data_IF_120645756590
#
_entry.id   IF_120645756590
#
_cell.length_a   1.000
_cell.length_b   1.000
_cell.length_c   1.000
_cell.angle_alpha   90.00
_cell.angle_beta   90.00
_cell.angle_gamma   90.00
#
_symmetry.space_group_name_H-M   'P 1'
#
loop_
_entity.id
_entity.type
_entity.pdbx_description
1 polymer ?
#
# COMPACT_ATOMS: atom_id res chain seq x y z
N UNK A 1 -22.66 23.86 59.24
CA UNK A 1 -22.47 22.55 58.28
C UNK A 1 -22.68 21.46 59.08
N UNK A 2 -23.45 19.77 59.09
CA UNK A 2 -23.67 18.97 59.76
C UNK A 2 -22.19 18.26 59.56
N UNK A 3 -21.66 17.97 60.42
CA UNK A 3 -20.56 17.24 60.52
C UNK A 3 -21.02 15.63 60.76
N UNK A 4 -20.56 14.96 59.76
CA UNK A 4 -21.00 13.68 60.07
C UNK A 4 -20.35 12.53 61.04
N UNK A 5 -19.53 13.00 61.93
CA UNK A 5 -18.95 12.75 63.09
C UNK A 5 -20.39 12.45 64.29
N UNK A 6 -20.81 14.65 63.96
CA UNK A 6 -22.04 14.82 64.89
C UNK A 6 -23.46 13.79 64.44
N UNK A 7 -23.12 13.74 63.23
CA UNK A 7 -24.89 12.40 63.01
C UNK A 7 -24.46 11.11 63.32
N UNK A 8 -22.96 10.53 63.21
CA UNK A 8 -22.83 9.22 63.75
C UNK A 8 -23.41 9.14 65.03
N UNK A 9 -23.01 10.38 66.28
CA UNK A 9 -22.92 10.60 67.78
C UNK A 9 -24.14 10.56 67.64
N UNK A 10 -25.32 11.42 67.28
CA UNK A 10 -26.28 11.18 67.78
C UNK A 10 -27.46 10.21 67.12
N UNK A 11 -27.01 8.99 66.17
CA UNK A 11 -27.23 8.02 66.22
C UNK A 11 -27.18 7.00 67.00
N UNK A 12 -25.82 6.77 67.31
CA UNK A 12 -25.61 6.26 68.82
C UNK A 12 -26.44 6.30 69.97
N UNK A 13 -26.62 7.81 69.93
CA UNK A 13 -27.46 8.29 71.34
C UNK A 13 -29.16 8.04 70.98
N UNK A 14 -29.29 7.76 69.74
CA UNK A 14 -30.70 7.71 69.68
C UNK A 14 -30.95 5.23 69.16
N UNK A 15 -30.19 5.32 68.94
CA UNK A 15 -30.28 3.70 68.96
C UNK A 15 -30.21 3.07 70.37
N UNK A 16 -29.25 3.54 71.51
CA UNK A 16 -29.48 3.28 73.03
C UNK A 16 -30.71 3.66 73.54
N UNK A 17 -31.41 4.42 73.13
CA UNK A 17 -32.94 4.88 73.54
C UNK A 17 -33.84 4.13 72.78
N UNK A 18 -34.18 3.24 71.42
CA UNK A 18 -34.37 2.61 71.01
C UNK A 18 -34.46 1.27 71.70
N UNK A 19 -33.16 0.57 72.29
CA UNK A 19 -33.69 -0.21 72.67
C UNK A 19 -33.91 -0.64 73.84
N UNK A 20 -33.99 0.82 74.70
CA UNK A 20 -34.52 0.65 75.97
C UNK A 20 -36.10 0.91 76.23
N UNK A 21 -36.95 1.18 74.99
CA UNK A 21 -38.49 1.48 75.03
C UNK A 21 -39.20 0.24 75.06
N UNK A 22 -40.10 -0.05 75.62
CA UNK A 22 -40.83 -0.95 76.06
C UNK A 22 -41.73 -0.70 74.94
N UNK A 23 -42.84 -1.35 74.48
CA UNK A 23 -43.65 -1.07 73.20
C UNK A 23 -45.15 -0.01 73.85
N UNK A 24 -44.46 0.96 73.72
CA UNK A 24 -45.83 1.89 73.56
C UNK A 24 -45.72 2.76 72.13
N UNK A 25 -46.59 2.04 71.46
CA UNK A 25 -46.99 2.43 69.79
C UNK A 25 -46.44 3.60 69.37
N UNK A 26 -46.81 5.04 69.82
CA UNK A 26 -46.56 6.45 69.54
C UNK A 26 -45.25 6.49 69.97
N UNK A 27 -44.12 6.57 70.55
CA UNK A 27 -42.93 6.98 71.05
C UNK A 27 -41.95 5.99 70.51
N UNK A 28 -42.35 4.56 70.48
CA UNK A 28 -41.00 3.84 69.36
C UNK A 28 -41.44 4.19 68.09
N UNK A 29 -42.92 4.56 67.19
CA UNK A 29 -42.85 5.19 65.92
C UNK A 29 -42.12 6.28 65.78
N UNK A 30 -42.12 6.98 66.95
CA UNK A 30 -41.20 8.67 66.33
C UNK A 30 -39.91 8.57 66.76
N UNK A 31 -39.08 7.49 67.20
CA UNK A 31 -37.99 7.70 67.03
C UNK A 31 -37.31 6.60 66.60
N UNK A 32 -38.15 6.01 66.31
CA UNK A 32 -37.67 4.66 64.27
C UNK A 32 -38.38 5.82 63.42
N UNK A 33 -38.74 6.38 63.40
CA UNK A 33 -38.52 7.91 62.03
C UNK A 33 -36.78 8.66 62.23
N UNK A 34 -36.75 8.97 63.30
CA UNK A 34 -35.64 10.18 63.45
C UNK A 34 -34.35 8.63 63.38
N UNK A 35 -34.48 7.89 63.49
CA UNK A 35 -33.18 7.04 63.45
C UNK A 35 -33.26 6.90 61.84
N UNK A 36 -34.42 5.96 60.87
CA UNK A 36 -34.27 5.83 59.86
C UNK A 36 -33.57 7.09 58.85
N UNK A 37 -34.02 8.35 59.42
CA UNK A 37 -33.47 9.55 58.51
C UNK A 37 -32.06 9.62 59.05
N UNK A 38 -31.68 9.43 60.05
CA UNK A 38 -30.01 9.73 60.40
C UNK A 38 -29.22 8.34 59.71
N UNK A 39 -29.97 7.86 59.36
CA UNK A 39 -29.18 6.39 58.67
C UNK A 39 -29.05 7.04 57.29
N UNK A 40 -30.15 7.50 56.85
CA UNK A 40 -30.49 8.04 55.74
C UNK A 40 -29.29 8.85 55.27
N UNK A 41 -29.56 10.01 56.16
CA UNK A 41 -28.46 11.06 55.83
C UNK A 41 -27.22 10.87 55.59
N UNK A 42 -26.83 9.52 56.91
CA UNK A 42 -25.13 9.15 56.50
C UNK A 42 -25.23 8.40 55.50
N UNK A 43 -26.23 7.69 54.68
CA UNK A 43 -26.22 7.09 53.50
C UNK A 43 -25.42 7.72 52.13
N UNK A 44 -26.57 9.13 52.75
CA UNK A 44 -26.51 9.79 51.36
C UNK A 44 -25.11 10.80 51.00
N UNK A 45 -24.05 10.52 52.19
CA UNK A 45 -23.13 11.30 52.62
C UNK A 45 -22.91 12.82 51.80
N UNK A 46 -21.83 12.96 51.08
CA UNK A 46 -21.68 14.35 50.32
C UNK A 46 -23.06 14.96 49.45
N UNK A 47 -24.12 13.53 49.05
CA UNK A 47 -24.90 14.16 47.57
C UNK A 47 -26.23 14.48 48.70
N UNK A 48 -26.19 14.41 50.24
CA UNK A 48 -27.79 15.09 51.14
C UNK A 48 -27.94 16.06 50.83
N UNK A 49 -27.32 17.41 50.28
CA UNK A 49 -27.65 19.03 50.19
C UNK A 49 -28.44 18.70 48.40
N UNK A 50 -28.31 17.66 47.56
CA UNK A 50 -27.98 17.54 46.46
C UNK A 50 -29.28 16.87 45.96
N UNK A 51 -29.72 16.25 46.70
CA UNK A 51 -30.93 14.97 47.00
C UNK A 51 -32.18 15.83 47.66
N UNK A 52 -31.89 16.09 48.70
CA UNK A 52 -32.72 16.86 49.64
C UNK A 52 -32.82 18.39 49.75
N UNK A 53 -33.16 19.16 48.51
CA UNK A 53 -32.48 20.56 48.53
C UNK A 53 -33.90 21.69 48.96
N UNK A 54 -35.20 20.82 49.54
CA UNK A 54 -35.90 21.67 50.05
C UNK A 54 -36.05 21.60 51.62
N UNK A 55 -35.58 20.55 51.96
CA UNK A 55 -35.65 20.39 53.56
C UNK A 55 -34.78 20.64 54.08
N UNK A 56 -33.07 20.67 53.26
CA UNK A 56 -31.93 21.66 53.44
C UNK A 56 -32.24 22.89 53.81
N UNK A 57 -32.40 23.35 52.83
CA UNK A 57 -33.03 25.01 52.72
C UNK A 57 -34.10 25.71 53.28
N UNK A 58 -35.33 25.21 54.10
CA UNK A 58 -36.10 25.37 55.07
C UNK A 58 -35.96 24.82 56.56
N UNK A 59 -34.98 23.73 56.64
CA UNK A 59 -34.89 23.39 58.06
C UNK A 59 -33.33 22.97 58.66
N UNK A 60 -32.71 23.50 58.13
CA UNK A 60 -30.97 22.88 58.07
C UNK A 60 -31.24 23.36 59.34
N UNK A 61 -31.76 24.58 60.09
CA UNK A 61 -31.14 24.91 60.96
C UNK A 61 -31.99 24.28 62.25
N UNK A 62 -32.90 23.92 62.01
CA UNK A 62 -33.88 23.34 62.60
C UNK A 62 -32.93 21.90 63.24
N UNK A 63 -32.46 21.06 62.04
CA UNK A 63 -31.83 19.93 62.54
C UNK A 63 -30.58 19.86 62.90
N UNK A 64 -30.07 21.19 62.83
CA UNK A 64 -28.59 21.70 63.47
C UNK A 64 -28.90 21.34 65.04
N UNK A 65 -29.99 22.36 65.43
CA UNK A 65 -30.71 22.41 66.59
C UNK A 65 -30.71 20.90 67.45
N UNK A 66 -31.61 20.15 66.86
CA UNK A 66 -31.93 18.27 67.03
C UNK A 66 -30.32 17.78 67.32
N UNK A 67 -29.62 17.88 65.82
CA UNK A 67 -28.18 16.84 66.41
C UNK A 67 -27.53 17.35 67.87
N UNK A 68 -27.19 19.17 68.30
CA UNK A 68 -26.83 19.33 69.25
C UNK A 68 -27.88 18.84 70.65
N UNK A 69 -28.78 19.03 70.80
CA UNK A 69 -29.83 18.92 72.30
C UNK A 69 -29.30 17.19 72.17
N UNK A 70 -29.74 17.36 73.85
CA UNK A 70 -30.27 15.81 74.25
C UNK A 70 -31.87 15.57 74.18
N UNK A 71 -32.60 16.04 73.55
CA UNK A 71 -33.93 15.61 73.42
C UNK A 71 -34.30 14.83 72.47
N UNK A 72 -34.69 13.73 72.19
CA UNK A 72 -35.11 12.84 71.19
C UNK A 72 -35.89 12.63 70.93
N UNK A 73 -37.05 13.08 71.64
CA UNK A 73 -38.43 11.92 71.48
C UNK A 73 -39.80 13.43 71.33
N UNK A 74 -39.13 14.63 71.48
CA UNK A 74 -40.03 15.45 71.12
C UNK A 74 -40.79 15.82 69.77
N UNK A 75 -41.99 16.33 70.14
CA UNK A 75 -42.63 16.31 68.75
C UNK A 75 -42.45 17.00 67.53
N UNK A 76 -41.16 18.01 68.21
CA UNK A 76 -40.62 18.97 66.93
C UNK A 76 -39.97 18.20 66.04
N UNK A 77 -38.74 17.03 66.62
CA UNK A 77 -37.96 16.61 66.47
C UNK A 77 -38.40 15.75 65.45
N UNK A 78 -39.51 15.12 65.97
CA UNK A 78 -40.10 14.30 64.77
C UNK A 78 -40.82 14.77 63.90
N UNK A 79 -41.05 15.53 63.64
CA UNK A 79 -42.21 16.56 62.74
C UNK A 79 -40.59 17.29 61.31
N UNK A 80 -39.44 17.74 62.32
CA UNK A 80 -38.18 17.83 61.95
C UNK A 80 -37.71 16.52 60.49
N UNK A 81 -37.89 15.47 61.30
CA UNK A 81 -37.14 14.17 60.79
C UNK A 81 -38.49 13.70 59.80
N UNK A 82 -39.52 14.43 59.98
CA UNK A 82 -40.30 13.63 58.91
C UNK A 82 -40.58 14.56 58.00
N UNK A 83 -39.86 15.59 57.60
CA UNK A 83 -39.49 16.47 56.34
C UNK A 83 -38.73 16.15 55.77
N UNK A 84 -37.48 15.98 56.06
CA UNK A 84 -36.63 15.57 55.23
C UNK A 84 -37.09 14.24 55.12
N UNK A 85 -37.26 13.13 55.46
CA UNK A 85 -38.07 11.71 55.11
C UNK A 85 -38.69 12.13 53.99
N UNK A 86 -39.90 13.04 53.89
CA UNK A 86 -40.85 13.29 52.93
C UNK A 86 -39.99 13.43 51.45
N UNK A 87 -39.30 13.94 51.42
CA UNK A 87 -38.67 14.48 50.16
C UNK A 87 -37.80 13.72 49.55
N UNK A 88 -37.19 12.35 49.94
CA UNK A 88 -35.92 11.48 50.42
C UNK A 88 -37.12 10.58 49.71
N UNK A 89 -38.00 10.39 50.43
CA UNK A 89 -39.71 9.58 49.71
C UNK A 89 -39.56 9.99 48.15
N UNK A 90 -39.78 11.08 48.02
CA UNK A 90 -40.51 11.36 46.86
C UNK A 90 -38.99 11.13 45.45
N UNK A 91 -38.03 11.40 46.45
CA UNK A 91 -36.61 11.38 45.08
C UNK A 91 -36.36 10.22 44.79
N UNK A 92 -36.82 8.85 45.83
CA UNK A 92 -36.54 7.47 45.51
C UNK A 92 -37.91 6.99 44.99
N UNK A 93 -39.55 7.52 45.05
CA UNK A 93 -40.24 7.16 43.86
C UNK A 93 -40.26 7.32 42.24
N UNK A 94 -39.98 9.09 42.28
CA UNK A 94 -40.21 9.28 40.96
C UNK A 94 -38.49 9.48 40.02
N UNK A 95 -37.27 9.53 40.76
CA UNK A 95 -36.19 10.02 40.23
C UNK A 95 -35.04 9.08 40.33
N UNK A 96 -35.34 8.17 41.38
CA UNK A 96 -34.18 6.97 41.21
C UNK A 96 -35.28 5.37 40.77
N UNK A 97 -34.95 5.44 39.98
CA UNK A 97 -34.81 4.30 38.96
C UNK A 97 -34.40 2.33 39.43
N UNK A 98 -34.28 2.52 40.69
CA UNK A 98 -32.94 0.90 41.17
C UNK A 98 -34.35 0.39 41.85
N UNK A 99 -33.87 -0.92 41.74
CA UNK A 99 -34.76 -2.02 42.82
C UNK A 99 -34.76 -1.45 44.05
N UNK A 100 -35.86 -1.69 44.58
CA UNK A 100 -36.38 -1.45 46.31
C UNK A 100 -34.95 -1.99 47.35
N UNK A 101 -34.00 -2.95 46.55
CA UNK A 101 -33.53 -3.93 47.25
C UNK A 101 -32.42 -3.53 48.14
N UNK A 102 -31.82 -1.96 48.29
CA UNK A 102 -31.15 -1.78 49.05
C UNK A 102 -31.99 -1.34 50.40
N UNK A 103 -31.11 -2.05 51.61
CA UNK A 103 -32.35 -1.76 52.75
C UNK A 103 -32.55 -0.17 53.26
N UNK A 104 -31.22 0.27 53.32
CA UNK A 104 -31.57 1.69 53.78
C UNK A 104 -32.64 2.51 52.76
N UNK A 105 -32.55 2.24 51.52
CA UNK A 105 -34.24 2.90 50.99
C UNK A 105 -35.53 2.51 51.25
N UNK A 106 -34.85 0.88 51.51
CA UNK A 106 -36.64 0.16 51.70
C UNK A 106 -37.09 0.83 53.32
N UNK A 107 -35.92 0.76 53.84
CA UNK A 107 -36.68 1.27 55.40
C UNK A 107 -37.05 2.88 55.61
N UNK A 108 -36.37 3.89 54.65
CA UNK A 108 -37.01 5.16 54.48
C UNK A 108 -38.35 5.37 53.57
N UNK A 109 -38.49 4.17 52.76
CA UNK A 109 -39.86 3.74 52.33
C UNK A 109 -40.45 3.09 52.85
N UNK A 110 -40.67 2.42 53.63
CA UNK A 110 -41.37 2.04 54.77
C UNK A 110 -41.98 2.71 56.14
N UNK A 111 -40.59 3.60 56.46
CA UNK A 111 -40.95 4.04 57.83
C UNK A 111 -41.98 5.64 57.18
N UNK A 112 -41.59 6.28 56.16
CA UNK A 112 -42.75 7.08 55.25
C UNK A 112 -44.00 6.51 55.49
N UNK A 113 -44.40 5.69 54.58
CA UNK A 113 -45.42 4.51 54.87
C UNK A 113 -46.55 4.52 56.03
N UNK A 114 -45.62 4.67 56.83
CA UNK A 114 -46.18 4.39 58.01
C UNK A 114 -46.48 5.21 58.92
N UNK A 115 -45.62 6.29 58.75
CA UNK A 115 -46.17 7.74 58.98
C UNK A 115 -47.44 8.43 58.23
N UNK A 116 -47.12 7.72 57.10
CA UNK A 116 -48.82 8.09 56.59
C UNK A 116 -49.94 7.84 57.14
N UNK A 117 -50.09 5.78 57.36
CA UNK A 117 -51.06 5.40 57.82
C UNK A 117 -51.50 5.79 59.67
N UNK A 118 -50.71 6.00 60.44
CA UNK A 118 -51.25 6.34 61.64
C UNK A 118 -51.02 7.47 62.45
N UNK A 119 -52.11 8.33 62.96
CA UNK A 119 -52.41 9.36 63.75
C UNK A 119 -51.84 9.62 64.91
N UNK A 120 -50.76 10.63 65.04
CA UNK A 120 -50.16 10.87 66.13
C UNK A 120 -50.48 11.83 67.13
N UNK A 121 -50.44 12.01 68.34
CA UNK A 121 -51.76 13.34 69.37
C UNK A 121 -50.09 13.84 69.40
N UNK A 122 -50.22 15.19 68.27
CA UNK A 122 -48.86 16.37 68.80
C UNK A 122 -49.71 17.39 69.42
N UNK A 123 -48.78 17.94 70.73
CA UNK A 123 -48.95 19.00 71.34
C UNK A 123 -48.23 19.82 70.99
N UNK A 124 -47.34 19.95 69.99
CA UNK A 124 -46.19 21.16 69.91
C UNK A 124 -46.56 22.69 70.05
N UNK A 125 -45.28 23.23 70.67
CA UNK A 125 -44.86 24.65 70.21
C UNK A 125 -44.05 24.94 69.28
N UNK A 126 -44.71 26.40 68.48
CA UNK A 126 -43.74 26.91 67.83
C UNK A 126 -44.11 26.86 66.12
N UNK A 127 -43.43 26.43 65.21
CA UNK A 127 -43.32 26.48 63.44
C UNK A 127 -43.73 24.69 63.62
N UNK A 128 -43.31 23.87 64.08
CA UNK A 128 -43.89 22.56 64.76
C UNK A 128 -44.74 22.42 64.91
N UNK A 129 -45.94 22.32 65.07
CA UNK A 129 -47.80 22.60 65.53
C UNK A 129 -48.16 21.63 64.75
N UNK A 130 -49.51 20.92 65.28
CA UNK A 130 -50.44 20.17 64.31
C UNK A 130 -50.78 20.52 63.49
N UNK A 131 -50.99 21.71 63.10
CA UNK A 131 -51.79 22.21 61.33
C UNK A 131 -49.96 21.96 60.78
N UNK A 132 -49.43 22.02 60.96
CA UNK A 132 -47.98 21.65 60.48
C UNK A 132 -47.96 20.11 59.69
N UNK A 133 -48.17 19.13 60.72
CA UNK A 133 -48.30 17.69 60.47
C UNK A 133 -49.46 17.08 59.56
N UNK A 134 -50.25 18.22 59.59
CA UNK A 134 -52.04 18.28 58.64
C UNK A 134 -51.02 17.80 57.34
N UNK A 135 -50.47 19.45 57.36
CA UNK A 135 -50.00 19.83 55.61
C UNK A 135 -48.96 19.22 55.73
N UNK A 136 -47.85 18.41 56.25
CA UNK A 136 -47.05 17.94 56.08
C UNK A 136 -47.64 16.34 55.14
N UNK A 137 -48.69 15.68 55.76
CA UNK A 137 -49.51 14.72 54.92
C UNK A 137 -49.82 15.02 53.79
N UNK A 138 -50.67 16.00 53.46
CA UNK A 138 -51.32 16.30 52.48
C UNK A 138 -50.56 17.59 51.52
N UNK A 139 -49.23 17.65 51.60
CA UNK A 139 -48.66 18.57 50.49
C UNK A 139 -48.66 17.53 49.71
N UNK A 140 -48.90 18.22 48.37
CA UNK A 140 -48.90 17.44 47.07
C UNK A 140 -47.93 18.27 45.65
N UNK A 141 -47.60 19.40 46.57
CA UNK A 141 -46.85 20.40 45.88
C UNK A 141 -45.19 19.87 45.41
N UNK A 142 -44.62 19.18 46.35
CA UNK A 142 -43.37 18.42 46.61
C UNK A 142 -43.28 16.96 45.43
N UNK A 143 -44.63 16.42 45.65
CA UNK A 143 -45.22 15.25 45.13
C UNK A 143 -45.16 15.58 43.41
N UNK A 144 -45.68 16.47 42.98
CA UNK A 144 -45.76 17.52 41.41
C UNK A 144 -44.33 17.83 40.98
N UNK A 145 -43.51 18.53 42.19
CA UNK A 145 -42.25 18.36 41.63
C UNK A 145 -41.31 17.57 41.59
N UNK A 146 -41.20 16.42 41.97
CA UNK A 146 -40.61 15.44 41.68
C UNK A 146 -40.87 14.43 40.72
N UNK A 147 -42.24 14.45 40.46
CA UNK A 147 -42.64 13.59 39.14
C UNK A 147 -42.39 14.68 38.08
N UNK A 148 -42.44 16.03 38.12
CA UNK A 148 -41.74 16.72 36.99
C UNK A 148 -40.10 16.87 36.75
N UNK A 149 -39.80 16.77 37.68
CA UNK A 149 -38.19 15.89 37.82
C UNK A 149 -37.84 15.52 36.72
N UNK A 150 -38.54 14.23 37.31
CA UNK A 150 -38.21 12.57 36.87
C UNK A 150 -39.08 12.69 35.07
N UNK A 151 -39.40 12.87 34.30
CA UNK A 151 -40.19 13.53 33.49
C UNK A 151 -39.15 13.97 32.53
N UNK A 152 -38.69 14.70 33.20
CA UNK A 152 -37.46 15.77 32.20
C UNK A 152 -36.26 15.31 32.20
N UNK A 153 -35.69 14.66 33.02
CA UNK A 153 -34.94 13.57 33.29
C UNK A 153 -34.68 12.61 32.31
N UNK A 154 -36.22 11.79 31.90
CA UNK A 154 -36.16 10.59 31.45
C UNK A 154 -36.26 10.99 29.99
N UNK A 155 -36.76 12.17 29.32
CA UNK A 155 -36.59 12.52 28.26
C UNK A 155 -35.35 13.41 28.05
N UNK A 156 -34.14 13.86 29.11
CA UNK A 156 -32.56 14.29 28.30
C UNK A 156 -32.53 12.56 28.22
N UNK A 157 -32.41 11.70 29.14
CA UNK A 157 -31.74 10.62 28.93
C UNK A 157 -32.01 9.68 27.68
N UNK A 158 -33.25 9.68 27.66
CA UNK A 158 -33.50 8.71 25.62
C UNK A 158 -32.93 10.06 24.79
N UNK A 159 -32.86 11.34 24.98
CA UNK A 159 -32.52 12.19 23.75
C UNK A 159 -30.74 11.78 23.87
N UNK A 160 -30.19 11.76 24.71
CA UNK A 160 -28.56 11.40 24.97
C UNK A 160 -27.78 10.03 24.76
N UNK A 161 -29.11 9.07 24.70
CA UNK A 161 -29.10 7.74 23.97
C UNK A 161 -29.37 7.55 23.12
N UNK A 162 -29.81 8.80 22.39
CA UNK A 162 -30.04 8.58 20.96
C UNK A 162 -29.07 9.59 20.03
N UNK A 163 -28.20 10.13 20.41
CA UNK A 163 -26.98 11.19 20.57
C UNK A 163 -25.60 9.87 20.52
N UNK A 164 -25.92 8.82 21.42
CA UNK A 164 -24.75 8.33 21.66
C UNK A 164 -24.84 7.12 20.67
N UNK A 165 -26.02 6.24 20.34
CA UNK A 165 -26.34 5.60 19.30
C UNK A 165 -25.76 6.10 17.76
N UNK A 166 -26.26 7.87 17.51
CA UNK A 166 -26.24 8.13 16.20
C UNK A 166 -24.26 8.69 16.31
N UNK A 167 -23.63 8.72 17.44
CA UNK A 167 -22.01 8.75 17.34
C UNK A 167 -21.77 7.68 16.94
N UNK A 168 -22.03 6.19 17.58
CA UNK A 168 -21.41 5.36 17.20
C UNK A 168 -21.91 4.70 15.71
N UNK A 169 -23.25 4.91 15.04
CA UNK A 169 -23.36 4.30 14.12
C UNK A 169 -22.55 5.57 13.13
N UNK A 170 -22.44 6.66 13.17
CA UNK A 170 -21.61 7.27 12.87
C UNK A 170 -20.00 7.00 12.56
N UNK A 171 -19.46 6.63 13.52
CA UNK A 171 -18.21 5.75 13.14
C UNK A 171 -18.08 4.91 12.36
N UNK A 172 -18.92 3.52 12.83
CA UNK A 172 -19.27 2.49 11.91
C UNK A 172 -19.31 2.80 10.42
N UNK A 173 -19.44 3.68 10.41
CA UNK A 173 -19.92 3.61 8.99
C UNK A 173 -18.67 4.79 8.42
N UNK A 174 -17.92 5.68 9.15
CA UNK A 174 -16.90 5.89 9.12
C UNK A 174 -15.42 4.95 8.56
N UNK A 175 -15.78 4.30 9.68
CA UNK A 175 -14.60 2.89 9.43
C UNK A 175 -15.04 1.91 8.31
N UNK A 176 -16.00 1.74 8.26
CA UNK A 176 -16.42 0.82 6.76
C UNK A 176 -16.23 1.82 5.44
N UNK A 177 -16.62 2.82 5.14
CA UNK A 177 -15.65 3.68 3.97
C UNK A 177 -14.37 3.87 4.30
N UNK A 178 -13.95 3.93 5.08
CA UNK A 178 -12.35 3.96 5.36
C UNK A 178 -11.47 2.38 4.88
N UNK A 179 -12.08 1.59 5.30
CA UNK A 179 -12.03 0.04 4.86
C UNK A 179 -12.19 -0.51 3.37
N UNK A 180 -13.14 -0.03 2.58
CA UNK A 180 -13.36 0.27 1.40
C UNK A 180 -12.37 1.05 0.52
N UNK A 181 -11.91 2.34 1.11
CA UNK A 181 -10.63 3.00 0.02
C UNK A 181 -9.77 2.82 0.61
N UNK A 182 -9.34 1.97 1.43
CA UNK A 182 -7.68 0.84 1.33
C UNK A 182 -7.98 0.25 0.28
N UNK A 183 -8.67 -0.87 0.50
CA UNK A 183 -8.92 -1.99 -0.76
C UNK A 183 -8.90 -0.91 -2.03
N UNK A 184 -9.25 -0.27 -2.22
CA UNK A 184 -8.97 0.42 -3.43
C UNK A 184 -8.12 1.19 -3.48
N UNK A 185 -7.70 1.58 -3.04
CA UNK A 185 -6.07 2.46 -2.95
C UNK A 185 -4.87 0.73 -3.24
N UNK A 186 -5.51 0.23 -2.75
CA UNK A 186 -4.21 -1.16 -3.07
C UNK A 186 -4.51 -1.81 -4.25
N UNK A 187 -5.58 -2.00 -4.55
CA UNK A 187 -6.14 -2.59 -6.28
C UNK A 187 -5.45 -1.20 -7.28
N UNK A 188 -5.72 -0.26 -6.98
CA UNK A 188 -5.07 1.10 -8.00
C UNK A 188 -3.70 0.85 -7.74
N UNK A 189 -2.69 1.06 -6.84
CA UNK A 189 -1.71 0.56 -6.69
C UNK A 189 -1.14 -0.59 -7.62
N UNK A 190 -1.62 -1.78 -7.54
CA UNK A 190 -1.42 -2.98 -8.14
C UNK A 190 -1.79 -2.56 -9.59
N UNK A 191 -2.52 -1.88 -9.63
CA UNK A 191 -2.49 -1.22 -11.32
C UNK A 191 -1.75 -0.43 -11.96
N UNK A 192 -1.21 0.34 -11.28
CA UNK A 192 -0.20 1.36 -11.37
C UNK A 192 1.13 0.40 -11.90
N UNK A 193 1.88 -0.79 -10.52
CA UNK A 193 2.64 -1.45 -10.98
C UNK A 193 2.90 -2.61 -11.65
N UNK A 194 1.63 -2.70 -12.82
CA UNK A 194 1.41 -4.01 -13.51
C UNK A 194 1.24 -3.16 -14.46
N UNK A 195 0.23 -1.69 -14.87
CA UNK A 195 0.88 -0.72 -15.88
C UNK A 195 2.33 -0.38 -16.39
N UNK A 196 2.84 -0.18 -15.58
CA UNK A 196 4.21 0.39 -15.22
C UNK A 196 5.21 -0.98 -15.59
N UNK A 197 5.27 -1.82 -15.62
CA UNK A 197 5.52 -3.44 -15.86
C UNK A 197 5.22 -3.59 -17.13
N UNK A 198 4.16 -3.71 -17.31
CA UNK A 198 4.15 -3.66 -18.85
C UNK A 198 4.71 -2.49 -20.44
N UNK A 199 4.46 -1.40 -19.78
CA UNK A 199 5.11 -0.30 -20.14
C UNK A 199 6.73 -0.75 -20.39
N UNK A 200 7.28 -1.08 -19.48
CA UNK A 200 8.67 -1.28 -19.18
C UNK A 200 9.31 -2.57 -19.70
N UNK A 201 8.31 -3.35 -20.05
CA UNK A 201 8.15 -4.52 -21.27
C UNK A 201 8.25 -4.26 -22.46
N UNK A 202 7.01 -3.29 -23.01
CA UNK A 202 6.81 -2.80 -24.23
C UNK A 202 8.03 -1.94 -24.66
N UNK A 203 8.69 -0.97 -23.87
CA UNK A 203 9.74 -0.54 -24.22
C UNK A 203 10.84 -1.19 -24.43
N UNK A 204 11.30 -2.63 -23.37
CA UNK A 204 12.57 -3.36 -24.14
C UNK A 204 12.26 -4.42 -25.41
N UNK A 205 10.90 -4.34 -25.61
CA UNK A 205 10.35 -4.75 -26.94
C UNK A 205 11.10 -3.71 -28.39
N UNK A 206 10.34 -2.56 -27.76
CA UNK A 206 11.00 -1.77 -29.09
C UNK A 206 11.97 -0.96 -29.45
N UNK A 207 12.90 -1.47 -28.05
CA UNK A 207 14.97 -1.59 -28.28
C UNK A 207 14.99 -2.79 -28.99
N UNK A 208 14.78 -3.74 -28.52
CA UNK A 208 14.96 -4.90 -29.46
C UNK A 208 14.48 -4.82 -31.33
N UNK A 209 13.38 -4.45 -31.20
CA UNK A 209 12.72 -3.93 -32.43
C UNK A 209 13.50 -3.64 -33.33
N UNK A 210 13.83 -2.21 -32.57
CA UNK A 210 14.84 -0.96 -33.14
C UNK A 210 16.15 -1.59 -33.96
N UNK A 211 16.88 -2.12 -33.19
CA UNK A 211 17.72 -2.67 -32.83
C UNK A 211 18.08 -3.85 -34.04
N UNK A 212 16.68 -5.01 -34.41
CA UNK A 212 16.37 -5.60 -35.26
C UNK A 212 16.53 -5.00 -36.69
N UNK A 213 15.81 -3.81 -36.71
CA UNK A 213 15.11 -3.01 -38.20
C UNK A 213 16.61 -2.48 -38.41
N UNK A 214 17.72 -1.83 -37.41
CA UNK A 214 18.91 -1.28 -37.94
C UNK A 214 19.95 -2.34 -38.52
N UNK A 215 19.72 -3.24 -38.11
CA UNK A 215 20.51 -4.57 -38.96
C UNK A 215 19.69 -5.14 -40.08
N UNK A 216 18.86 -5.22 -40.28
CA UNK A 216 18.10 -5.22 -41.28
C UNK A 216 18.31 -4.11 -42.84
N UNK A 217 18.48 -2.90 -42.35
CA UNK A 217 18.94 -1.55 -42.55
C UNK A 217 20.34 -1.68 -43.05
N UNK A 218 21.40 -2.11 -42.23
CA UNK A 218 22.40 -2.67 -42.51
C UNK A 218 23.00 -3.32 -43.54
N UNK A 219 21.98 -4.58 -43.36
CA UNK A 219 21.92 -5.81 -44.29
C UNK A 219 21.67 -5.32 -45.63
N UNK A 220 20.65 -5.00 -46.18
CA UNK A 220 20.38 -3.77 -47.36
C UNK A 220 21.36 -2.92 -47.56
N UNK A 221 21.86 -2.21 -46.95
CA UNK A 221 23.00 -1.43 -47.37
C UNK A 221 24.04 -1.93 -47.70
N UNK A 222 24.68 -3.41 -47.57
CA UNK A 222 25.51 -4.18 -48.22
C UNK A 222 25.07 -4.91 -49.35
N UNK A 223 24.05 -5.53 -49.69
CA UNK A 223 23.51 -5.97 -50.70
C UNK A 223 23.54 -4.91 -51.77
N UNK A 224 23.32 -3.37 -51.74
CA UNK A 224 23.49 -2.34 -52.37
C UNK A 224 24.84 -2.33 -52.99
N UNK A 225 25.40 -2.06 -52.03
CA UNK A 225 27.18 -2.30 -52.63
C UNK A 225 27.56 -3.47 -53.10
N UNK A 226 27.05 -4.81 -52.60
CA UNK A 226 27.58 -5.89 -53.58
C UNK A 226 26.84 -5.69 -54.88
N UNK A 227 26.13 -5.61 -55.32
CA UNK A 227 25.52 -5.66 -56.54
C UNK A 227 26.09 -4.77 -57.19
N UNK A 228 26.49 -3.34 -57.22
CA UNK A 228 27.79 -2.58 -57.47
C UNK A 228 28.67 -2.80 -57.71
N UNK A 229 29.02 -3.93 -57.09
CA UNK A 229 30.51 -4.50 -56.63
C UNK A 229 30.41 -5.92 -57.99
N UNK A 230 29.24 -6.28 -57.79
CA UNK A 230 29.45 -7.57 -59.11
C UNK A 230 29.34 -7.22 -60.30
N UNK A 231 28.28 -5.96 -60.36
CA UNK A 231 28.56 -5.19 -62.18
C UNK A 231 30.07 -4.64 -62.10
N UNK A 232 30.82 -4.26 -61.44
CA UNK A 232 32.52 -3.79 -61.96
C UNK A 232 32.74 -5.02 -62.28
N UNK A 233 32.64 -6.24 -61.25
CA UNK A 233 33.24 -7.42 -61.45
C UNK A 233 32.96 -8.10 -63.04
N UNK A 234 31.92 -8.08 -63.40
CA UNK A 234 31.25 -8.30 -64.54
C UNK A 234 31.98 -7.32 -65.78
N UNK A 235 32.20 -6.24 -65.83
CA UNK A 235 32.69 -5.70 -66.27
C UNK A 235 34.43 -5.45 -66.86
N UNK A 236 34.81 -5.89 -65.48
CA UNK A 236 36.55 -6.38 -65.50
C UNK A 236 36.53 -7.87 -66.53
N UNK A 237 35.56 -8.66 -66.33
CA UNK A 237 35.05 -9.97 -67.19
C UNK A 237 35.64 -9.67 -68.42
N UNK A 238 34.56 -9.16 -68.98
CA UNK A 238 34.21 -8.65 -70.21
C UNK A 238 35.53 -7.63 -70.80
N UNK A 239 36.66 -7.23 -69.88
CA UNK A 239 37.42 -6.47 -70.53
C UNK A 239 38.69 -7.06 -70.47
N UNK A 240 38.84 -8.53 -69.93
CA UNK A 240 40.31 -9.42 -69.67
C UNK A 240 39.60 -10.43 -71.26
N UNK A 241 38.39 -10.44 -71.29
CA UNK A 241 38.13 -11.68 -72.67
C UNK A 241 38.07 -10.72 -73.32
N UNK A 242 38.08 -9.51 -73.97
CA UNK A 242 38.54 -8.38 -74.80
C UNK A 242 39.94 -8.55 -75.25
N UNK A 243 41.08 -8.66 -74.05
CA UNK A 243 42.16 -8.07 -73.90
C UNK A 243 42.61 -9.81 -74.67
N UNK A 244 41.71 -11.04 -74.21
CA UNK A 244 42.46 -12.19 -74.39
C UNK A 244 41.90 -12.48 -76.02
N UNK A 245 40.99 -12.21 -76.37
CA UNK A 245 40.35 -11.87 -77.71
C UNK A 245 41.59 -11.50 -78.61
N UNK A 246 41.67 -9.98 -78.17
CA UNK A 246 42.94 -10.01 -79.09
C UNK A 246 44.10 -10.23 -79.31
N UNK A 247 44.62 -10.83 -78.28
CA UNK A 247 46.07 -11.57 -78.08
C UNK A 247 45.82 -13.03 -79.65
N UNK A 248 44.66 -13.93 -79.75
CA UNK A 248 44.70 -14.64 -80.54
C UNK A 248 44.35 -14.40 -81.66
N UNK A 249 43.52 -12.99 -82.14
CA UNK A 249 43.69 -12.63 -83.30
C UNK A 249 44.74 -12.12 -84.18
N UNK A 250 46.11 -11.22 -83.02
CA UNK A 250 47.36 -10.99 -83.11
C UNK A 250 47.94 -12.31 -83.88
N UNK A 251 48.05 -13.66 -82.81
CA UNK A 251 48.47 -14.63 -83.12
C UNK A 251 48.04 -15.16 -84.78
N UNK A 252 46.82 -15.33 -84.82
CA UNK A 252 45.96 -15.90 -86.30
C UNK A 252 46.29 -15.29 -86.85
N UNK A 253 46.73 -14.17 -87.54
CA UNK A 253 47.29 -12.43 -88.77
C UNK A 253 48.62 -13.11 -88.47
N UNK A 254 49.32 -13.53 -87.60
CA UNK A 254 50.74 -13.84 -87.61
C UNK A 254 50.92 -15.13 -88.32
N UNK A 255 50.18 -15.76 -87.59
CA UNK A 255 50.24 -17.39 -88.43
C UNK A 255 50.02 -17.40 -90.05
N UNK A 256 48.57 -16.58 -90.84
CA UNK A 256 48.61 -16.43 -91.73
C UNK A 256 49.06 -15.73 -92.47
N UNK A 257 49.85 -14.75 -92.49
CA UNK A 257 51.15 -13.79 -92.31
C UNK A 257 52.49 -14.37 -92.67
N UNK A 258 52.70 -15.43 -92.71
CA UNK A 258 53.78 -16.23 -92.85
C UNK A 258 54.11 -16.64 -94.54
N UNK A 259 55.14 -16.51 -94.87
CA UNK A 259 55.13 -16.88 -96.03
C UNK A 259 55.33 -18.30 -96.09
N UNK A 260 55.66 -19.20 -96.97
CA UNK A 260 55.08 -20.63 -97.33
C UNK A 260 56.98 -20.70 -97.81
N UNK A 261 57.57 -20.09 -97.83
CA UNK A 261 58.98 -20.53 -98.46
C UNK A 261 60.17 -20.06 -97.25
N UNK A 262 61.09 -20.37 -97.14
CA UNK A 262 61.97 -20.45 -95.73
C UNK A 262 62.62 -19.52 -96.29
N UNK A 263 62.16 -18.12 -95.20
CA UNK A 263 63.17 -17.29 -95.22
C UNK A 263 64.43 -16.82 -94.24
N UNK A 264 65.45 -16.80 -94.43
CA UNK A 264 66.60 -16.49 -93.99
C UNK A 264 66.24 -15.93 -91.98
N UNK A 265 66.71 -16.45 -91.25
CA UNK A 265 66.48 -16.50 -89.81
C UNK A 265 66.63 -14.87 -89.45
N UNK A 266 67.17 -13.76 -90.12
CA UNK A 266 67.45 -12.45 -89.82
C UNK A 266 65.84 -11.90 -90.38
N UNK A 267 65.59 -11.95 -91.15
CA UNK A 267 64.39 -11.66 -91.30
C UNK A 267 62.85 -12.30 -90.89
N UNK A 268 62.80 -13.08 -90.40
CA UNK A 268 62.34 -13.70 -89.67
C UNK A 268 61.99 -13.20 -88.19
N UNK A 269 63.28 -12.83 -87.34
CA UNK A 269 63.27 -12.09 -86.26
C UNK A 269 63.15 -10.83 -86.68
N UNK A 270 62.56 -9.68 -87.73
CA UNK A 270 62.58 -8.53 -88.25
C UNK A 270 60.94 -8.55 -88.09
N UNK A 271 60.52 -9.58 -88.73
CA UNK A 271 59.29 -9.94 -88.61
C UNK A 271 58.36 -9.87 -87.31
N UNK A 272 58.90 -10.71 -86.75
CA UNK A 272 58.29 -11.82 -85.46
C UNK A 272 58.27 -10.57 -84.03
N UNK A 273 59.21 -9.28 -84.14
CA UNK A 273 59.56 -8.21 -83.04
C UNK A 273 59.22 -7.69 -82.86
N UNK A 274 58.20 -7.03 -83.34
CA UNK A 274 57.08 -6.29 -83.18
C UNK A 274 56.18 -6.57 -82.52
N UNK A 275 55.93 -8.02 -83.05
CA UNK A 275 54.31 -9.09 -83.04
C UNK A 275 54.95 -9.53 -81.12
N UNK A 276 56.02 -9.70 -80.92
CA UNK A 276 56.18 -9.92 -79.45
C UNK A 276 56.06 -9.34 -78.97
N UNK A 277 56.70 -7.56 -78.83
CA UNK A 277 56.38 -6.53 -78.29
C UNK A 277 55.08 -6.22 -77.63
N UNK A 278 53.99 -6.48 -78.98
CA UNK A 278 52.56 -5.89 -79.11
C UNK A 278 51.98 -7.16 -77.61
N UNK A 279 52.23 -8.51 -77.90
CA UNK A 279 51.73 -9.92 -77.08
C UNK A 279 52.18 -9.34 -75.61
N UNK A 280 53.41 -9.13 -75.39
CA UNK A 280 54.42 -8.79 -73.88
C UNK A 280 53.86 -7.16 -73.65
N UNK A 281 53.26 -6.16 -74.32
CA UNK A 281 52.46 -4.94 -73.38
C UNK A 281 50.80 -5.63 -73.04
N UNK A 282 50.12 -6.38 -73.95
CA UNK A 282 48.99 -7.20 -73.94
C UNK A 282 49.17 -8.13 -72.40
N UNK A 283 50.15 -9.00 -72.26
CA UNK A 283 50.05 -9.78 -71.45
C UNK A 283 50.30 -9.12 -70.25
N UNK A 284 51.11 -7.52 -70.25
CA UNK A 284 50.78 -7.04 -68.72
C UNK A 284 49.30 -6.23 -68.42
N UNK A 285 48.49 -5.90 -69.35
CA UNK A 285 47.58 -5.23 -69.33
C UNK A 285 46.88 -6.33 -68.58
N UNK A 286 46.64 -7.48 -69.32
CA UNK A 286 45.95 -8.55 -68.37
C UNK A 286 46.17 -8.99 -67.57
N UNK A 287 47.58 -8.98 -66.81
CA UNK A 287 48.32 -9.23 -65.72
C UNK A 287 47.48 -8.24 -64.50
N UNK A 288 47.22 -7.06 -64.84
CA UNK A 288 47.07 -5.87 -64.30
C UNK A 288 45.17 -5.86 -64.00
N UNK A 289 44.90 -5.77 -65.34
CA UNK A 289 43.45 -6.24 -64.93
C UNK A 289 42.62 -7.50 -64.27
N UNK A 290 43.64 -8.87 -65.02
CA UNK A 290 43.21 -9.50 -63.78
C UNK A 290 43.71 -9.49 -62.31
N UNK A 291 44.29 -8.87 -61.92
CA UNK A 291 44.60 -8.24 -60.23
C UNK A 291 43.54 -7.40 -59.63
N UNK A 292 43.40 -6.87 -60.31
CA UNK A 292 41.70 -5.97 -60.37
C UNK A 292 40.94 -6.78 -60.34
N UNK A 293 40.82 -7.74 -60.71
CA UNK A 293 39.87 -8.82 -60.77
C UNK A 293 39.48 -9.71 -59.70
N UNK A 294 40.73 -10.16 -59.05
CA UNK A 294 40.61 -10.79 -58.35
C UNK A 294 40.38 -10.22 -57.01
N UNK A 295 41.06 -8.58 -56.96
CA UNK A 295 40.59 -7.82 -55.91
C UNK A 295 39.34 -7.58 -55.33
N UNK A 296 38.88 -7.53 -56.73
CA UNK A 296 36.79 -7.37 -57.10
C UNK A 296 36.77 -8.35 -55.88
N UNK A 297 36.97 -9.58 -56.88
CA UNK A 297 36.46 -10.91 -55.84
C UNK A 297 36.84 -11.05 -54.38
N UNK A 298 37.89 -10.70 -54.08
CA UNK A 298 37.89 -10.58 -52.41
C UNK A 298 36.97 -9.77 -51.69
N UNK A 299 36.74 -8.60 -52.01
CA UNK A 299 35.96 -7.65 -51.56
C UNK A 299 34.33 -7.87 -51.51
N UNK A 300 34.12 -8.39 -52.49
CA UNK A 300 32.49 -9.23 -53.05
C UNK A 300 32.87 -10.26 -51.51
N UNK A 301 33.47 -11.57 -51.20
CA UNK A 301 33.84 -12.35 -50.59
C UNK A 301 33.29 -11.65 -49.40
N UNK A 302 34.37 -10.69 -49.33
CA UNK A 302 34.18 -10.22 -47.62
C UNK A 302 32.90 -9.10 -47.39
N UNK A 303 31.91 -8.53 -47.93
CA UNK A 303 31.20 -7.63 -47.94
C UNK A 303 29.48 -9.42 -47.54
N UNK A 304 29.83 -10.31 -48.51
CA UNK A 304 29.10 -11.18 -48.50
C UNK A 304 29.28 -12.13 -46.73
N UNK A 305 29.98 -11.89 -46.60
CA UNK A 305 30.31 -12.31 -45.25
C UNK A 305 29.52 -11.62 -44.14
N UNK A 306 29.89 -10.21 -44.23
CA UNK A 306 29.54 -9.06 -43.78
C UNK A 306 27.51 -9.02 -43.40
N UNK A 307 27.32 -9.54 -45.21
CA UNK A 307 25.72 -9.37 -45.14
C UNK A 307 25.26 -10.48 -44.64
N UNK A 308 25.82 -11.36 -44.27
CA UNK A 308 25.02 -12.56 -43.50
C UNK A 308 25.66 -12.72 -42.26
N UNK A 309 26.46 -12.13 -41.65
CA UNK A 309 26.31 -11.52 -40.34
C UNK A 309 25.29 -10.85 -39.85
N UNK A 310 25.50 -9.49 -40.68
CA UNK A 310 24.31 -9.14 -40.10
C UNK A 310 22.48 -9.57 -40.23
N UNK A 311 22.33 -10.49 -41.01
CA UNK A 311 21.26 -11.18 -41.13
C UNK A 311 20.98 -12.27 -39.54
N UNK A 312 22.27 -12.86 -39.48
CA UNK A 312 22.48 -13.55 -38.23
C UNK A 312 22.83 -13.05 -36.83
N UNK A 313 23.07 -11.50 -37.04
CA UNK A 313 23.71 -10.53 -35.93
C UNK A 313 22.40 -10.53 -34.31
N UNK A 314 21.23 -10.58 -35.02
CA UNK A 314 20.18 -10.89 -33.88
C UNK A 314 20.37 -12.04 -33.11
N UNK A 315 20.23 -13.30 -33.91
CA UNK A 315 20.26 -14.63 -32.92
C UNK A 315 22.10 -14.79 -32.42
N UNK A 316 22.51 -14.16 -33.24
CA UNK A 316 24.27 -13.80 -32.68
C UNK A 316 24.46 -13.23 -31.47
N UNK A 317 23.65 -12.34 -31.07
CA UNK A 317 24.00 -11.25 -30.01
C UNK A 317 23.64 -11.90 -29.16
N UNK A 318 22.44 -12.91 -29.37
CA UNK A 318 21.67 -13.48 -28.03
C UNK A 318 22.25 -14.87 -27.72
N UNK A 319 23.30 -15.33 -28.55
CA UNK A 319 23.77 -16.78 -28.35
C UNK A 319 25.31 -16.15 -28.30
N UNK A 320 26.11 -15.25 -28.56
CA UNK A 320 27.39 -14.86 -28.21
C UNK A 320 27.43 -14.25 -26.43
N UNK A 321 25.83 -13.82 -26.07
CA UNK A 321 26.28 -13.17 -24.57
C UNK A 321 25.97 -14.88 -23.87
N UNK A 322 24.93 -15.77 -24.22
CA UNK A 322 24.92 -17.10 -23.65
C UNK A 322 26.08 -17.79 -23.80
N UNK A 323 27.39 -17.65 -24.52
CA UNK A 323 28.46 -18.93 -25.16
C UNK A 323 29.08 -17.76 -24.15
N UNK A 324 29.46 -16.71 -24.46
CA UNK A 324 30.40 -15.79 -23.43
C UNK A 324 30.45 -16.12 -22.12
N UNK A 325 29.59 -16.27 -21.53
CA UNK A 325 29.32 -17.07 -20.14
C UNK A 325 30.37 -18.09 -19.73
N UNK A 326 29.75 -19.24 -21.41
CA UNK A 326 30.96 -20.82 -20.92
C UNK A 326 31.35 -20.90 -21.23
N UNK A 327 32.12 -20.41 -22.80
CA UNK A 327 33.73 -20.59 -23.53
C UNK A 327 33.97 -19.08 -24.33
N UNK A 328 34.10 -18.10 -23.58
CA UNK A 328 34.53 -16.82 -24.53
C UNK A 328 35.50 -16.87 -25.12
N UNK A 329 36.96 -18.05 -24.98
CA UNK A 329 37.96 -17.88 -25.89
C UNK A 329 37.51 -18.50 -27.18
N UNK A 330 36.57 -19.42 -27.21
CA UNK A 330 36.22 -20.25 -28.82
C UNK A 330 35.56 -19.24 -29.45
N UNK A 331 34.52 -18.18 -28.92
CA UNK A 331 33.80 -17.22 -29.14
C UNK A 331 34.71 -16.08 -30.12
N UNK A 332 35.64 -15.53 -29.36
CA UNK A 332 36.54 -14.57 -29.65
C UNK A 332 37.12 -14.88 -31.04
N UNK A 333 37.70 -16.42 -31.10
CA UNK A 333 38.66 -17.07 -32.22
C UNK A 333 37.49 -16.82 -33.23
N UNK A 334 36.19 -17.43 -33.20
CA UNK A 334 35.73 -17.21 -34.43
C UNK A 334 35.04 -15.64 -34.84
N UNK A 335 34.76 -14.89 -33.93
CA UNK A 335 34.68 -13.73 -34.36
C UNK A 335 36.36 -12.94 -35.18
N UNK A 336 37.16 -13.24 -34.40
CA UNK A 336 38.16 -12.96 -34.96
C UNK A 336 38.35 -13.41 -36.83
N UNK A 337 38.11 -14.94 -36.85
CA UNK A 337 37.93 -15.49 -38.26
C UNK A 337 36.94 -14.20 -39.02
N UNK A 338 35.74 -14.03 -38.56
CA UNK A 338 34.69 -13.74 -39.23
C UNK A 338 34.98 -12.01 -39.18
N UNK A 339 35.10 -11.21 -38.92
CA UNK A 339 35.31 -9.76 -38.80
C UNK A 339 36.31 -8.84 -39.23
N UNK A 340 37.53 -10.45 -39.35
CA UNK A 340 38.68 -9.41 -39.67
C UNK A 340 39.21 -8.39 -41.16
N UNK A 341 39.59 -7.03 -40.74
CA UNK A 341 39.62 -6.25 -42.09
C UNK A 341 39.45 -6.67 -43.08
N UNK A 342 38.43 -6.04 -44.17
CA UNK A 342 38.55 -6.27 -45.45
C UNK A 342 40.10 -5.40 -46.19
N UNK A 343 40.87 -6.71 -46.54
CA UNK A 343 42.17 -6.15 -47.21
C UNK A 343 42.05 -6.17 -48.37
N UNK A 344 42.24 -5.15 -48.69
CA UNK A 344 41.80 -4.26 -50.17
C UNK A 344 42.90 -4.69 -51.46
N UNK A 345 44.12 -5.59 -50.38
CA UNK A 345 45.48 -5.75 -51.71
C UNK A 345 45.61 -7.11 -51.92
N UNK A 346 45.16 -7.91 -52.88
CA UNK A 346 45.46 -9.56 -53.35
C UNK A 346 46.82 -10.18 -52.82
N UNK A 347 47.67 -9.05 -52.46
CA UNK A 347 49.23 -10.11 -52.35
C UNK A 347 49.20 -9.88 -50.64
N UNK A 348 48.18 -9.84 -49.33
CA UNK A 348 47.93 -10.13 -48.10
C UNK A 348 46.69 -10.88 -47.96
N UNK A 349 46.80 -11.67 -48.64
CA UNK A 349 45.49 -12.53 -47.95
C UNK A 349 46.28 -13.24 -46.57
N UNK A 350 45.53 -12.43 -45.85
CA UNK A 350 46.04 -13.59 -44.26
C UNK A 350 46.19 -15.07 -44.10
N UNK A 351 47.32 -15.70 -44.22
CA UNK A 351 47.63 -17.09 -44.10
C UNK A 351 46.37 -17.52 -42.90
N UNK A 352 45.10 -16.92 -42.92
CA UNK A 352 44.39 -17.73 -41.92
C UNK A 352 43.34 -18.76 -42.80
N UNK A 353 43.52 -18.28 -44.44
CA UNK A 353 42.71 -18.76 -45.30
C UNK A 353 43.18 -20.81 -45.35
N UNK A 354 44.92 -20.19 -45.22
CA UNK A 354 45.09 -21.76 -45.47
C UNK A 354 44.98 -22.54 -44.41
N UNK A 355 44.21 -22.22 -43.33
CA UNK A 355 43.65 -23.51 -42.75
C UNK A 355 43.14 -25.15 -43.41
N UNK A 356 43.84 -24.83 -44.13
CA UNK A 356 43.65 -26.41 -45.09
C UNK A 356 44.79 -27.63 -44.70
N UNK A 357 46.13 -26.69 -44.19
CA UNK A 357 47.29 -27.94 -43.53
C UNK A 357 46.58 -28.31 -42.29
N UNK A 358 46.22 -27.49 -41.20
CA UNK A 358 45.56 -27.93 -40.01
C UNK A 358 44.21 -29.28 -40.34
N UNK A 359 43.14 -29.00 -41.32
CA UNK A 359 42.49 -30.46 -41.52
C UNK A 359 42.89 -31.60 -41.97
N UNK A 360 44.48 -31.17 -42.90
CA UNK A 360 45.25 -32.44 -43.53
C UNK A 360 45.98 -32.51 -42.10
N UNK A 361 46.51 -32.33 -41.13
CA UNK A 361 46.63 -32.59 -39.99
C UNK A 361 45.62 -33.49 -39.19
N UNK A 362 44.45 -33.28 -39.07
CA UNK A 362 43.23 -33.93 -38.48
C UNK A 362 43.47 -35.50 -39.05
N UNK A 363 43.35 -35.38 -40.65
CA UNK A 363 43.16 -36.02 -40.98
C UNK A 363 43.69 -37.45 -41.09
N UNK A 364 44.94 -37.36 -41.45
CA UNK A 364 46.35 -38.08 -41.04
C UNK A 364 46.43 -38.73 -39.36
N UNK A 365 45.82 -37.83 -38.70
CA UNK A 365 45.86 -37.95 -36.89
C UNK A 365 44.39 -39.19 -36.60
N UNK A 366 43.80 -39.18 -37.74
CA UNK A 366 42.58 -40.37 -38.08
C UNK A 366 42.51 -41.27 -38.73
N UNK A 367 43.95 -41.74 -39.32
CA UNK A 367 44.10 -42.94 -40.53
C UNK A 367 45.57 -43.49 -39.44
N UNK A 368 45.58 -43.23 -38.44
CA UNK A 368 46.29 -44.04 -37.26
C UNK A 368 45.90 -45.16 -36.60
#
# INVERSE_FOLDING_TARGET
MINDEKLKQKRLEVLKYVQNVNNTDEKASKINLCFVLLNTLIYLGSEKENILPFAFRKYSYALEQYINSSNIADDASYLICASFLKEYYFYIKYIKDDNKDKPEIFDAYNTWEIFLRNEFQIKGQGIFDFNYYKNLKNDRFLDYFYLSLSIQERKFKSKLEQLENAKVNGLREINERKGTLDSELQNFDKNIIKNRNETNELASLLEKQKTAFNFVGLSKGFEKILKKKTCAKWTSFVLLFLITLSMFTILGYYHNSLPDEPTEIFDFWKFLMPYLGLEFILLYLFRVVLKHYNSIQTQIMQIELRQSLCQFIQSYADYAKEIKEKDGTSLDKFENLIFSSIVSTSEQVPSTFDGLEHITNLIKSAKS
#
